data_IF_916834667860
#
_entry.id   IF_916834667860
#
_cell.length_a   1.000
_cell.length_b   1.000
_cell.length_c   1.000
_cell.angle_alpha   90.00
_cell.angle_beta   90.00
_cell.angle_gamma   90.00
#
_symmetry.space_group_name_H-M   'P 1'
#
loop_
_entity.id
_entity.type
_entity.pdbx_description
1 polymer ?
#
# COMPACT_ATOMS: atom_id res chain seq x y z
N UNK A 1 -38.69 -5.07 13.81
CA UNK A 1 -36.84 -4.28 13.70
C UNK A 1 -35.77 -4.78 13.63
N UNK A 2 -35.26 -5.15 12.79
CA UNK A 2 -34.03 -6.33 12.15
C UNK A 2 -32.56 -5.58 12.85
N UNK A 3 -32.08 -6.49 13.51
CA UNK A 3 -31.03 -5.67 13.93
C UNK A 3 -29.69 -6.26 12.39
N UNK A 4 -29.29 -5.82 11.96
CA UNK A 4 -28.33 -5.34 10.66
C UNK A 4 -26.93 -5.11 11.24
N UNK A 5 -25.91 -6.68 11.60
CA UNK A 5 -24.89 -6.88 12.34
C UNK A 5 -24.29 -6.86 10.99
N UNK A 6 -23.59 -5.46 10.82
CA UNK A 6 -22.00 -4.99 10.05
C UNK A 6 -21.23 -5.66 10.58
N UNK A 7 -20.98 -7.06 10.12
CA UNK A 7 -19.89 -7.50 10.49
C UNK A 7 -18.50 -6.88 9.63
N UNK A 8 -17.53 -6.42 10.79
CA UNK A 8 -16.64 -5.91 10.40
C UNK A 8 -16.02 -6.94 9.59
N UNK A 9 -15.29 -7.03 8.26
CA UNK A 9 -14.44 -7.84 7.47
C UNK A 9 -13.46 -7.96 8.53
N UNK A 10 -13.10 -8.85 9.42
CA UNK A 10 -11.73 -9.49 9.48
C UNK A 10 -10.42 -9.75 8.77
N UNK A 11 -9.47 -9.08 7.90
CA UNK A 11 -8.66 -9.52 7.41
C UNK A 11 -8.01 -10.57 7.91
N UNK A 12 -7.73 -11.64 6.39
CA UNK A 12 -7.07 -12.66 6.74
C UNK A 12 -5.54 -12.50 8.45
N UNK A 13 -5.69 -13.51 9.29
CA UNK A 13 -4.28 -13.29 10.17
C UNK A 13 -3.34 -12.94 9.25
N UNK A 14 -1.91 -12.22 10.06
CA UNK A 14 -0.90 -11.42 9.16
C UNK A 14 -0.46 -12.26 8.56
N UNK A 15 -0.47 -12.03 7.11
CA UNK A 15 0.93 -12.23 6.82
C UNK A 15 1.76 -11.27 6.85
N UNK A 16 3.37 -11.33 6.71
CA UNK A 16 4.14 -10.22 6.55
C UNK A 16 3.28 -8.73 5.99
N UNK A 17 3.72 -7.41 6.24
CA UNK A 17 2.89 -6.07 5.17
C UNK A 17 4.33 -6.47 3.97
N UNK A 18 3.12 -6.18 2.95
CA UNK A 18 4.24 -6.62 1.80
C UNK A 18 4.62 -4.77 1.42
N UNK A 19 6.04 -5.01 0.90
CA UNK A 19 7.11 -3.86 0.76
C UNK A 19 6.46 -3.17 -0.59
N UNK A 20 6.51 -2.02 -0.64
CA UNK A 20 6.62 -1.55 -2.37
C UNK A 20 6.88 -1.61 -3.30
N UNK A 21 8.12 -1.99 -3.09
CA UNK A 21 8.70 -2.82 -4.24
C UNK A 21 7.87 -4.17 -4.71
N UNK A 22 7.73 -5.70 -4.04
CA UNK A 22 6.67 -6.08 -3.78
C UNK A 22 5.01 -6.02 -4.38
N UNK A 23 4.74 -4.69 -4.29
CA UNK A 23 3.51 -3.95 -4.62
C UNK A 23 3.22 -3.80 -6.34
N UNK A 24 4.59 -3.28 -6.41
CA UNK A 24 4.50 -2.99 -7.86
C UNK A 24 5.27 -3.55 -8.69
N UNK A 25 6.08 -4.76 -8.56
CA UNK A 25 6.98 -5.98 -9.03
C UNK A 25 5.79 -7.08 -9.36
N UNK A 26 4.72 -7.10 -8.63
CA UNK A 26 3.76 -7.97 -8.52
C UNK A 26 2.42 -7.38 -9.14
N UNK A 27 2.53 -6.06 -9.68
CA UNK A 27 1.78 -5.63 -10.97
C UNK A 27 0.13 -5.08 -10.16
N UNK A 28 0.30 -5.26 -9.10
CA UNK A 28 -0.60 -4.56 -7.65
C UNK A 28 -1.10 -3.62 -7.71
N UNK A 29 0.01 -2.36 -7.75
CA UNK A 29 -0.01 -1.15 -7.69
C UNK A 29 -1.10 -0.74 -8.94
N UNK A 30 -1.81 -0.14 -8.99
CA UNK A 30 -2.64 0.93 -9.38
C UNK A 30 -2.37 2.73 -9.48
N UNK A 31 -1.42 3.35 -8.75
CA UNK A 31 -0.48 4.51 -8.96
C UNK A 31 -1.29 5.16 -8.58
N UNK A 32 -2.08 5.15 -7.61
CA UNK A 32 -2.88 6.18 -6.32
C UNK A 32 -1.85 6.86 -5.63
N UNK A 33 -0.96 6.96 -5.66
CA UNK A 33 -0.25 7.86 -4.72
C UNK A 33 -0.55 7.69 -3.17
N UNK A 34 -0.85 7.16 -2.48
CA UNK A 34 -1.80 6.89 -0.85
C UNK A 34 -0.24 6.45 -0.29
N UNK A 35 0.56 6.09 -0.77
CA UNK A 35 1.72 5.72 -0.12
C UNK A 35 2.56 6.41 -0.20
N UNK A 36 2.54 7.97 -0.97
CA UNK A 36 3.60 8.77 -1.00
C UNK A 36 3.32 9.92 0.40
N UNK A 37 1.53 10.25 0.48
CA UNK A 37 1.20 10.55 1.37
C UNK A 37 1.28 10.10 2.33
N UNK A 38 1.14 9.15 2.73
CA UNK A 38 1.42 8.59 4.37
C UNK A 38 2.43 8.48 4.97
N UNK A 39 3.51 8.24 3.55
CA UNK A 39 5.31 8.31 3.98
C UNK A 39 6.18 9.93 3.96
N UNK A 40 5.27 10.55 2.87
CA UNK A 40 5.97 11.92 2.52
C UNK A 40 7.53 11.77 1.66
N UNK A 41 8.29 12.16 2.05
CA UNK A 41 9.40 12.50 1.46
C UNK A 41 10.23 11.33 1.62
N UNK A 42 9.50 10.16 2.54
CA UNK A 42 10.55 8.45 2.12
C UNK A 42 10.20 7.58 0.97
N UNK A 43 9.07 8.50 0.14
CA UNK A 43 8.64 7.70 -1.08
C UNK A 43 8.19 8.70 -2.32
N UNK A 44 8.92 8.40 -3.45
CA UNK A 44 8.87 9.19 -4.58
C UNK A 44 7.94 8.49 -5.80
N UNK A 45 7.01 9.11 -6.36
CA UNK A 45 6.31 9.27 -7.32
C UNK A 45 7.19 9.33 -8.91
N UNK A 46 7.52 8.19 -9.53
CA UNK A 46 8.67 7.93 -10.39
C UNK A 46 8.23 7.74 -11.80
N UNK A 47 8.32 8.26 -12.93
CA UNK A 47 7.57 7.63 -14.24
C UNK A 47 8.38 6.01 -14.70
N UNK A 48 7.75 5.08 -14.74
CA UNK A 48 8.58 3.75 -15.12
C UNK A 48 8.89 3.75 -16.47
N UNK A 49 9.43 2.85 -16.91
CA UNK A 49 9.52 2.73 -18.67
C UNK A 49 8.50 2.06 -19.17
N UNK A 50 7.23 1.27 -18.74
CA UNK A 50 6.08 1.21 -19.14
C UNK A 50 5.08 2.73 -19.12
N UNK A 51 5.89 3.56 -18.80
CA UNK A 51 4.87 5.09 -18.86
C UNK A 51 3.73 5.16 -17.82
N UNK A 52 3.79 4.46 -16.63
CA UNK A 52 3.01 4.78 -15.33
C UNK A 52 4.12 5.51 -14.07
N UNK A 53 3.41 6.11 -13.74
CA UNK A 53 3.49 6.65 -12.38
C UNK A 53 3.99 5.23 -11.31
N UNK A 54 4.73 4.76 -10.45
CA UNK A 54 4.67 3.89 -9.50
C UNK A 54 5.44 4.53 -8.08
N UNK A 55 5.35 4.38 -7.20
CA UNK A 55 6.13 4.91 -5.95
C UNK A 55 7.49 3.95 -6.00
N UNK A 56 7.97 4.86 -5.76
CA UNK A 56 10.26 4.16 -4.87
C UNK A 56 10.09 4.87 -3.88
N UNK A 57 10.90 3.68 -2.84
CA UNK A 57 11.37 3.98 -1.41
C UNK A 57 12.36 4.42 -1.66
N UNK A 58 12.47 5.64 -0.86
CA UNK A 58 13.88 6.74 -1.07
C UNK A 58 15.04 5.61 0.49
N UNK A 59 14.40 5.24 1.47
CA UNK A 59 15.18 4.21 2.14
C UNK A 59 14.48 3.07 2.35
N UNK A 60 14.56 1.99 3.31
CA UNK A 60 13.65 1.16 3.49
C UNK A 60 12.47 1.86 4.76
N UNK A 61 11.39 1.47 4.41
CA UNK A 61 10.56 1.66 5.58
C UNK A 61 10.23 0.79 6.92
N UNK A 62 9.95 1.09 7.35
CA UNK A 62 10.17 0.03 9.35
C UNK A 62 8.81 -0.75 8.94
N UNK A 63 8.57 -1.59 9.48
CA UNK A 63 7.46 -2.65 9.44
C UNK A 63 6.20 -1.86 9.88
N UNK A 64 6.01 -1.18 10.54
CA UNK A 64 5.15 -0.13 11.47
C UNK A 64 4.32 0.74 10.47
N UNK A 65 5.18 1.31 9.67
CA UNK A 65 4.60 2.37 8.08
C UNK A 65 3.98 1.32 7.16
N UNK A 66 4.74 -0.05 6.69
CA UNK A 66 4.40 -0.75 5.85
C UNK A 66 2.94 -1.18 6.35
N UNK A 67 2.73 -1.12 7.67
CA UNK A 67 1.39 -2.48 8.38
C UNK A 67 0.41 -1.14 7.67
N UNK A 68 1.06 0.39 8.23
CA UNK A 68 -0.25 1.21 8.38
C UNK A 68 -0.61 1.90 6.55
N UNK A 69 0.30 1.39 5.61
CA UNK A 69 0.37 1.68 3.89
C UNK A 69 -0.89 0.26 3.40
N UNK A 70 -0.55 -0.89 3.94
CA UNK A 70 -0.99 -2.25 3.42
C UNK A 70 -2.40 -1.92 3.91
N UNK A 71 -2.47 -1.43 5.23
CA UNK A 71 -4.20 -1.17 5.43
C UNK A 71 -5.22 -0.83 4.84
N UNK A 72 -3.89 0.11 3.92
CA UNK A 72 -5.44 1.08 3.09
C UNK A 72 -5.00 1.28 1.48
N UNK A 73 -3.60 0.13 1.43
CA UNK A 73 -3.64 0.56 -0.40
C UNK A 73 -4.27 0.06 -1.13
N UNK A 74 -4.72 0.35 -2.34
CA UNK A 74 -6.02 -0.31 -2.98
C UNK A 74 -5.41 -1.11 -3.70
N UNK A 75 -4.01 -1.54 -3.87
CA UNK A 75 -3.50 -2.76 -4.37
C UNK A 75 -2.13 -2.78 -4.42
#
# INVERSE_FOLDING_TARGET
MGLIETSCSQAPLAADPLTLSEIVENGLCIGCGLCRSMAGRDIEMVMTPEGRERPVARKALDKPTLAKINAVCPG
#
